data_IF_890458869317
#
_entry.id   IF_890458869317
#
_cell.length_a   1.000
_cell.length_b   1.000
_cell.length_c   1.000
_cell.angle_alpha   90.00
_cell.angle_beta   90.00
_cell.angle_gamma   90.00
#
_symmetry.space_group_name_H-M   'P 1'
#
loop_
_entity.id
_entity.type
_entity.pdbx_description
1 polymer ?
#
# COMPACT_ATOMS: atom_id res chain seq x y z
N UNK A 1 -16.73 26.40 19.22
CA UNK A 1 -16.36 26.16 18.36
C UNK A 1 -16.03 25.29 17.16
N UNK A 2 -15.85 26.05 15.70
CA UNK A 2 -16.43 25.27 14.60
C UNK A 2 -15.59 24.96 14.19
N UNK A 3 -15.53 23.44 13.36
CA UNK A 3 -14.70 22.36 13.30
C UNK A 3 -15.84 21.06 12.37
N UNK A 4 -15.02 20.48 11.51
CA UNK A 4 -15.55 19.54 10.66
C UNK A 4 -15.18 17.74 11.33
N UNK A 5 -16.51 17.17 11.24
CA UNK A 5 -15.70 15.51 11.42
C UNK A 5 -15.32 14.64 10.67
N UNK A 6 -14.21 14.41 10.65
CA UNK A 6 -12.82 13.37 9.83
C UNK A 6 -14.07 12.33 9.60
N UNK A 7 -13.85 11.71 7.71
CA UNK A 7 -14.19 10.51 7.82
C UNK A 7 -13.97 9.48 7.87
N UNK A 8 -12.63 9.47 8.21
CA UNK A 8 -11.96 8.21 8.57
C UNK A 8 -11.64 8.03 10.17
N UNK A 9 -11.35 9.10 11.12
CA UNK A 9 -11.37 8.94 12.43
C UNK A 9 -12.54 9.30 13.48
N UNK A 10 -14.12 9.62 12.74
CA UNK A 10 -14.76 10.56 13.15
C UNK A 10 -14.39 11.63 14.59
N UNK A 11 -13.60 12.27 14.38
CA UNK A 11 -13.38 13.01 15.51
C UNK A 11 -13.44 14.54 14.50
N UNK A 12 -14.07 15.70 15.59
CA UNK A 12 -14.11 16.83 15.40
C UNK A 12 -12.61 17.41 15.21
N UNK A 13 -12.45 17.87 13.62
CA UNK A 13 -11.04 18.27 13.29
C UNK A 13 -10.84 20.18 12.63
N UNK A 14 -10.07 21.39 13.00
CA UNK A 14 -9.91 22.15 12.80
C UNK A 14 -9.61 22.70 11.30
N UNK A 15 -8.80 21.63 10.76
CA UNK A 15 -8.10 21.21 9.81
C UNK A 15 -8.86 20.38 9.06
N UNK A 16 -9.38 20.06 7.44
CA UNK A 16 -9.91 19.33 6.81
C UNK A 16 -9.90 19.35 5.37
N UNK A 17 -9.93 18.44 4.46
CA UNK A 17 -9.71 18.31 3.07
C UNK A 17 -10.92 17.78 2.76
N UNK A 18 -12.03 18.39 2.15
CA UNK A 18 -13.22 18.00 1.20
C UNK A 18 -12.91 16.36 0.30
N UNK A 19 -13.01 15.27 0.36
CA UNK A 19 -13.04 14.27 -0.68
C UNK A 19 -13.04 14.22 -2.12
N UNK A 20 -13.78 15.86 -2.44
CA UNK A 20 -14.13 15.78 -3.57
C UNK A 20 -13.61 17.21 -4.43
N UNK A 21 -12.74 17.62 -3.41
CA UNK A 21 -11.89 18.78 -3.76
C UNK A 21 -10.74 18.69 -4.37
N UNK A 22 -9.97 19.78 -5.17
CA UNK A 22 -9.11 19.84 -6.38
C UNK A 22 -8.31 18.77 -5.40
N UNK A 23 -7.83 20.07 -4.08
CA UNK A 23 -6.86 19.34 -3.19
C UNK A 23 -7.02 17.81 -3.13
N UNK A 24 -7.70 17.14 -2.48
CA UNK A 24 -7.92 15.90 -2.80
C UNK A 24 -7.49 15.29 -4.41
N UNK A 25 -8.25 15.74 -5.18
CA UNK A 25 -7.98 14.95 -6.34
C UNK A 25 -6.11 14.82 -6.58
N UNK A 26 -5.44 16.04 -6.14
CA UNK A 26 -4.42 16.28 -6.32
C UNK A 26 -3.41 15.45 -5.30
N UNK A 27 -4.11 15.02 -4.05
CA UNK A 27 -3.33 14.05 -3.60
C UNK A 27 -3.97 12.48 -3.54
N UNK A 28 -4.63 12.50 -4.81
CA UNK A 28 -5.00 11.09 -4.94
C UNK A 28 -5.87 10.34 -4.05
N UNK A 29 -6.69 10.70 -2.64
CA UNK A 29 -7.21 10.64 -1.34
C UNK A 29 -8.41 9.37 -2.22
N UNK A 30 -9.23 9.34 -2.72
CA UNK A 30 -10.13 8.87 -3.32
C UNK A 30 -9.46 7.41 -3.59
N UNK A 31 -8.14 7.38 -4.86
CA UNK A 31 -7.57 5.92 -4.77
C UNK A 31 -7.21 5.13 -4.20
N UNK A 32 -6.47 5.97 -2.40
CA UNK A 32 -5.99 5.61 -1.66
C UNK A 32 -6.51 5.28 -0.65
N UNK A 33 -7.80 5.79 -0.16
CA UNK A 33 -8.94 5.33 0.54
C UNK A 33 -9.38 3.95 -0.15
N UNK A 34 -9.74 3.76 -1.33
CA UNK A 34 -10.28 2.41 -1.73
C UNK A 34 -8.81 1.00 -1.37
N UNK A 35 -7.80 1.67 -0.43
CA UNK A 35 -6.85 0.39 -0.36
C UNK A 35 -7.58 0.28 1.33
N UNK A 36 -8.64 0.89 2.38
CA UNK A 36 -9.05 0.50 3.35
C UNK A 36 -10.30 -0.63 3.28
N UNK A 37 -10.32 -0.94 3.88
CA UNK A 37 -11.86 -2.18 4.14
C UNK A 37 -13.21 -1.47 4.32
N UNK A 38 -13.13 -0.01 3.96
CA UNK A 38 -14.58 0.47 3.61
C UNK A 38 -14.73 1.64 2.54
N UNK A 39 -15.93 1.31 2.26
CA UNK A 39 -16.98 1.74 1.09
C UNK A 39 -16.55 3.49 2.02
N UNK A 40 -16.55 3.72 0.46
CA UNK A 40 -17.23 6.10 0.51
C UNK A 40 -18.22 5.92 -0.23
N UNK A 41 -19.47 6.17 0.12
CA UNK A 41 -20.08 6.73 -1.16
C UNK A 41 -20.36 8.69 -1.09
N UNK A 42 -20.66 9.03 -2.58
CA UNK A 42 -20.97 10.43 -2.84
C UNK A 42 -22.08 10.91 -2.04
N UNK A 43 -23.04 10.24 -1.68
CA UNK A 43 -24.26 10.35 -1.92
C UNK A 43 -24.77 10.12 -0.26
N UNK A 44 -23.74 8.84 0.03
CA UNK A 44 -23.83 8.64 1.93
C UNK A 44 -24.11 10.07 2.59
N UNK A 45 -24.96 9.64 3.81
CA UNK A 45 -25.11 10.50 5.03
C UNK A 45 -23.94 10.83 5.54
N UNK A 46 -22.58 10.88 5.35
CA UNK A 46 -21.94 10.74 6.30
C UNK A 46 -20.22 11.56 5.75
N UNK A 47 -19.27 12.09 6.84
CA UNK A 47 -18.81 13.46 6.43
C UNK A 47 -17.90 13.02 4.99
N UNK A 48 -18.14 14.22 4.32
CA UNK A 48 -17.23 14.17 3.22
C UNK A 48 -16.07 15.22 3.46
N UNK A 49 -15.30 14.88 4.41
CA UNK A 49 -13.56 15.57 4.73
C UNK A 49 -13.19 14.59 5.54
N UNK A 50 -11.76 14.52 5.25
CA UNK A 50 -10.76 14.37 6.02
C UNK A 50 -9.74 15.23 6.32
N UNK A 51 -9.37 14.81 7.92
CA UNK A 51 -7.87 15.42 8.61
C UNK A 51 -6.85 15.66 7.99
N UNK A 52 -5.49 16.13 8.40
CA UNK A 52 -4.36 15.88 7.61
C UNK A 52 -3.83 14.57 8.26
N UNK A 53 -3.78 14.41 9.58
CA UNK A 53 -3.44 13.00 10.33
C UNK A 53 -4.51 12.20 9.52
N UNK A 54 -5.30 11.56 9.25
CA UNK A 54 -5.69 10.36 8.70
C UNK A 54 -5.09 10.45 7.05
N UNK A 55 -4.68 11.39 6.55
CA UNK A 55 -4.44 11.39 5.39
C UNK A 55 -2.79 11.13 5.48
N UNK A 56 -1.82 11.58 6.36
CA UNK A 56 -0.51 11.29 6.43
C UNK A 56 -0.58 10.20 6.68
N UNK A 57 -1.03 8.93 7.59
CA UNK A 57 -1.26 7.57 7.64
C UNK A 57 -1.80 7.19 6.63
N UNK A 58 -2.87 7.61 5.73
CA UNK A 58 -3.00 6.88 4.73
C UNK A 58 -2.01 7.39 3.58
N UNK A 59 -1.39 7.80 3.17
CA UNK A 59 0.05 7.97 2.64
C UNK A 59 0.77 6.90 3.34
N UNK A 60 1.09 6.50 4.42
CA UNK A 60 2.14 5.91 4.93
C UNK A 60 1.32 4.50 4.54
N UNK A 61 0.48 3.76 4.62
CA UNK A 61 0.16 2.60 4.53
C UNK A 61 -0.35 2.25 2.81
N UNK A 62 -0.26 3.38 1.81
CA UNK A 62 -0.63 2.96 1.10
C UNK A 62 0.89 2.46 0.50
N UNK A 63 1.79 3.49 0.20
CA UNK A 63 3.46 3.43 0.44
C UNK A 63 4.08 1.78 1.05
N UNK A 64 3.70 1.44 1.89
CA UNK A 64 3.65 -0.02 2.26
C UNK A 64 2.83 -0.88 1.48
N UNK A 65 1.83 -0.74 1.22
CA UNK A 65 0.95 -1.54 -0.02
C UNK A 65 2.02 -1.99 -1.50
N UNK A 66 2.77 -0.53 -1.95
CA UNK A 66 2.90 -0.88 -2.89
C UNK A 66 4.54 -1.22 -3.19
N UNK A 67 5.16 -1.23 -1.90
CA UNK A 67 5.90 -2.19 -1.83
C UNK A 67 6.30 -3.40 -1.42
N UNK A 68 4.70 -4.28 -0.83
CA UNK A 68 4.58 -4.97 -1.01
C UNK A 68 4.19 -6.02 -1.97
N UNK A 69 3.58 -5.24 -2.95
CA UNK A 69 3.35 -5.35 -3.99
C UNK A 69 4.52 -5.61 -4.90
N UNK A 70 5.17 -4.74 -5.10
CA UNK A 70 6.46 -4.61 -5.60
C UNK A 70 7.56 -6.42 -5.11
N UNK A 71 7.54 -6.52 -4.09
CA UNK A 71 8.13 -7.57 -3.53
C UNK A 71 7.08 -8.85 -4.03
N UNK A 72 6.40 -8.74 -3.47
CA UNK A 72 5.50 -10.21 -4.14
C UNK A 72 5.85 -10.48 -5.68
N UNK A 73 5.55 -9.26 -6.80
CA UNK A 73 5.85 -9.18 -8.50
C UNK A 73 7.16 -9.98 -8.36
N UNK A 74 8.12 -9.32 -7.65
CA UNK A 74 9.83 -9.74 -8.15
C UNK A 74 9.66 -11.42 -7.23
N UNK A 75 8.95 -11.69 -5.97
CA UNK A 75 9.18 -13.46 -5.26
C UNK A 75 8.31 -13.97 -6.69
N UNK A 76 7.66 -13.79 -7.55
CA UNK A 76 6.69 -14.09 -8.68
C UNK A 76 7.79 -14.60 -9.29
N UNK A 77 8.26 -13.65 -10.03
CA UNK A 77 8.73 -14.01 -11.19
C UNK A 77 10.12 -14.70 -10.97
N UNK A 78 10.81 -14.51 -9.75
CA UNK A 78 12.01 -15.46 -9.00
C UNK A 78 11.47 -16.80 -8.82
N UNK A 79 10.54 -17.08 -8.71
CA UNK A 79 9.85 -18.45 -8.65
C UNK A 79 9.53 -19.21 -9.81
N UNK A 80 9.59 -18.36 -10.78
CA UNK A 80 8.87 -18.84 -12.06
C UNK A 80 10.34 -19.49 -13.15
N UNK A 81 11.59 -18.45 -12.43
CA UNK A 81 12.66 -18.45 -13.56
C UNK A 81 13.40 -20.10 -12.48
N UNK A 82 13.22 -20.18 -11.16
CA UNK A 82 13.61 -21.24 -10.61
C UNK A 82 13.07 -22.84 -10.65
N UNK A 83 13.01 -23.34 -12.31
CA UNK A 83 12.44 -24.54 -12.41
C UNK A 83 13.37 -25.64 -11.99
N UNK A 84 14.62 -25.43 -12.00
CA UNK A 84 15.44 -26.75 -11.40
C UNK A 84 16.41 -26.17 -10.43
N UNK A 85 16.18 -25.34 -9.66
CA UNK A 85 17.21 -24.84 -8.27
C UNK A 85 18.25 -23.85 -9.17
N UNK A 86 18.45 -23.59 -9.81
CA UNK A 86 19.74 -23.12 -10.81
C UNK A 86 18.68 -21.39 -10.92
N UNK A 87 19.62 -19.99 -10.36
CA UNK A 87 18.85 -18.92 -10.69
C UNK A 87 19.66 -18.31 -12.23
N UNK A 88 18.45 -18.46 -13.39
CA UNK A 88 19.21 -17.86 -14.56
C UNK A 88 19.20 -16.35 -13.98
N UNK A 89 20.08 -15.41 -15.34
CA UNK A 89 20.60 -14.16 -15.17
C UNK A 89 19.59 -13.46 -15.41
N UNK A 90 18.19 -13.46 -16.30
CA UNK A 90 17.02 -13.15 -16.17
C UNK A 90 16.30 -12.93 -14.45
N UNK A 91 16.72 -13.81 -13.74
CA UNK A 91 16.19 -13.61 -12.50
C UNK A 91 16.00 -12.11 -11.71
N UNK A 92 14.91 -11.48 -11.05
CA UNK A 92 15.24 -9.88 -10.88
C UNK A 92 15.92 -10.49 -9.37
N UNK A 93 16.15 -11.23 -9.09
CA UNK A 93 17.16 -11.62 -7.75
C UNK A 93 18.44 -12.43 -7.99
N UNK A 94 18.86 -12.14 -9.37
CA UNK A 94 20.52 -13.00 -9.50
C UNK A 94 21.49 -12.33 -9.05
N UNK A 95 22.41 -13.27 -8.32
CA UNK A 95 23.59 -12.74 -7.54
C UNK A 95 23.53 -11.94 -6.11
N UNK A 96 21.60 -11.99 -5.60
CA UNK A 96 21.79 -11.85 -4.78
C UNK A 96 21.89 -12.64 -3.96
N UNK A 97 22.71 -12.30 -2.68
CA UNK A 97 23.18 -13.57 -1.63
C UNK A 97 22.12 -13.47 -0.46
N UNK A 98 21.57 -14.47 -0.27
CA UNK A 98 20.74 -14.50 1.09
C UNK A 98 21.15 -15.51 2.10
N UNK A 99 21.82 -15.35 2.71
CA UNK A 99 22.72 -15.53 4.01
C UNK A 99 21.56 -16.81 4.81
N UNK A 100 20.22 -16.27 4.43
CA UNK A 100 19.41 -17.48 5.39
C UNK A 100 18.74 -18.40 4.42
N UNK A 101 19.13 -18.28 3.04
CA UNK A 101 18.41 -19.52 2.37
C UNK A 101 19.39 -20.81 1.60
N UNK A 102 20.51 -20.73 2.71
CA UNK A 102 21.46 -22.11 2.50
C UNK A 102 21.09 -23.52 3.23
N UNK A 103 19.86 -23.88 2.88
CA UNK A 103 19.05 -25.17 3.91
C UNK A 103 18.18 -25.65 2.50
N UNK A 104 18.40 -25.54 1.42
CA UNK A 104 17.14 -25.95 0.87
C UNK A 104 17.93 -26.72 -0.60
N UNK A 105 19.08 -26.93 -0.11
CA UNK A 105 19.50 -27.81 -1.71
C UNK A 105 20.68 -28.78 -1.18
N UNK A 106 20.05 -29.79 0.22
CA UNK A 106 20.27 -30.86 0.23
C UNK A 106 19.81 -32.11 -0.91
N UNK A 107 21.03 -31.57 -2.28
CA UNK A 107 21.35 -33.23 -2.99
C UNK A 107 22.92 -33.57 -2.56
N UNK A 108 22.46 -34.41 -1.41
CA UNK A 108 23.43 -35.43 -0.98
C UNK A 108 23.31 -36.68 -2.15
N UNK A 109 25.31 -36.54 -2.46
CA UNK A 109 25.52 -37.88 -3.74
C UNK A 109 26.92 -38.23 -3.38
#
# INVERSE_FOLDING_TARGET
MTGFICRLCSEQKKKVIHLYSGKAKKLALMKKIKLLPITIDKYDNLPKTVCEQCIERLEIQYNLVLKIKKSNAIQRSHRMFHSNGRCPVECPLHGIHDPNWAGLDTDEL
#
